data_IF_707339687485
#
_entry.id   IF_707339687485
#
_cell.length_a   1.000
_cell.length_b   1.000
_cell.length_c   1.000
_cell.angle_alpha   90.00
_cell.angle_beta   90.00
_cell.angle_gamma   90.00
#
_symmetry.space_group_name_H-M   'P 1'
#
loop_
_entity.id
_entity.type
_entity.pdbx_description
1 polymer ?
#
# COMPACT_ATOMS: atom_id res chain seq x y z
N UNK A 1 1.61 -8.35 29.47
CA UNK A 1 0.99 -8.91 28.20
C UNK A 1 1.97 -9.44 27.23
N UNK A 2 2.57 -9.98 26.70
CA UNK A 2 3.54 -10.17 25.60
C UNK A 2 3.78 -9.45 24.54
N UNK A 3 4.84 -8.73 24.25
CA UNK A 3 4.99 -7.94 23.39
C UNK A 3 4.69 -8.39 21.55
N UNK A 4 4.75 -9.68 21.65
CA UNK A 4 4.32 -9.75 20.65
C UNK A 4 3.02 -10.26 20.13
N UNK A 5 2.24 -10.21 21.08
CA UNK A 5 0.55 -10.05 21.38
C UNK A 5 0.22 -8.39 21.06
N UNK A 6 1.04 -7.45 21.16
CA UNK A 6 0.90 -6.00 20.99
C UNK A 6 0.92 -6.09 19.53
N UNK A 7 2.61 -6.28 19.32
CA UNK A 7 2.71 -6.61 17.73
C UNK A 7 1.05 -7.32 16.82
N UNK A 8 1.04 -8.63 16.89
CA UNK A 8 -0.24 -9.12 16.34
C UNK A 8 -1.42 -8.10 16.42
N UNK A 9 -1.92 -7.38 17.74
CA UNK A 9 -2.72 -6.80 17.88
C UNK A 9 -2.94 -5.25 16.84
N UNK A 10 -1.53 -4.58 16.89
CA UNK A 10 -1.70 -3.46 16.03
C UNK A 10 -1.01 -3.30 14.55
N UNK A 11 -0.90 -4.87 13.85
CA UNK A 11 -0.47 -5.42 12.39
C UNK A 11 -1.42 -6.11 12.03
N UNK A 12 -2.71 -6.28 12.84
CA UNK A 12 -4.34 -6.62 12.67
C UNK A 12 -5.52 -5.44 12.89
N UNK A 13 -4.70 -4.42 12.60
CA UNK A 13 -6.04 -3.20 13.44
C UNK A 13 -6.50 -2.50 12.51
N UNK A 14 -7.67 -3.17 12.18
CA UNK A 14 -8.77 -2.34 10.85
C UNK A 14 -8.94 -0.99 11.18
N UNK A 15 -9.00 -0.94 9.55
CA UNK A 15 -9.38 0.74 9.80
C UNK A 15 -8.87 1.31 8.23
N UNK A 16 -8.82 2.80 7.92
CA UNK A 16 -7.70 3.52 7.37
C UNK A 16 -6.70 4.23 7.72
N UNK A 17 -5.55 4.10 7.83
CA UNK A 17 -5.17 2.56 6.95
C UNK A 17 -5.28 1.60 7.67
N UNK A 18 -4.90 0.30 7.25
CA UNK A 18 -5.04 -1.13 7.74
C UNK A 18 -3.59 -1.34 8.34
N UNK A 19 -3.75 -1.85 9.82
CA UNK A 19 -2.66 -1.99 10.30
C UNK A 19 -1.50 -0.69 11.09
N UNK A 20 -0.49 -0.74 11.31
CA UNK A 20 0.55 0.38 11.89
C UNK A 20 1.84 0.71 11.40
N UNK A 21 1.36 2.19 11.89
CA UNK A 21 3.29 3.27 11.67
C UNK A 21 4.05 2.72 12.64
N UNK A 22 5.43 3.09 12.33
CA UNK A 22 6.80 3.30 13.01
C UNK A 22 6.58 3.98 14.55
N UNK A 23 5.50 4.80 14.22
CA UNK A 23 5.58 5.76 15.58
C UNK A 23 4.22 4.70 16.50
N UNK A 24 3.85 4.73 16.09
CA UNK A 24 2.16 3.58 16.60
C UNK A 24 2.67 2.40 17.60
N UNK A 25 3.69 1.70 16.92
CA UNK A 25 4.23 0.18 17.30
C UNK A 25 5.66 0.84 18.22
N UNK A 26 6.01 1.91 18.60
CA UNK A 26 6.89 2.13 19.46
C UNK A 26 6.62 2.26 20.22
N UNK A 27 5.21 3.22 20.15
CA UNK A 27 4.60 3.83 21.39
C UNK A 27 3.82 2.52 22.10
N UNK A 28 2.95 1.17 21.43
CA UNK A 28 2.72 0.50 21.91
C UNK A 28 3.43 -0.24 22.51
N UNK A 29 4.69 -0.57 22.08
CA UNK A 29 5.98 -1.27 23.29
C UNK A 29 6.74 -0.53 24.51
N UNK A 30 6.27 0.74 24.33
CA UNK A 30 6.75 1.91 25.51
C UNK A 30 8.07 2.22 24.99
N UNK A 31 9.02 1.84 23.56
CA UNK A 31 10.34 1.97 22.88
C UNK A 31 10.79 3.65 22.69
N UNK A 32 11.43 4.14 22.78
CA UNK A 32 12.19 5.71 22.56
C UNK A 32 12.12 5.64 20.95
N UNK A 33 12.29 7.00 20.44
CA UNK A 33 11.48 7.18 18.59
C UNK A 33 13.38 6.63 17.90
N UNK A 34 14.29 7.14 18.95
CA UNK A 34 14.98 6.90 17.94
C UNK A 34 16.06 5.72 18.36
N UNK A 35 16.14 5.50 19.25
CA UNK A 35 16.44 4.22 19.97
C UNK A 35 15.90 2.96 19.91
N UNK A 36 14.75 2.77 19.72
CA UNK A 36 13.68 1.49 19.89
C UNK A 36 13.62 0.94 18.88
N UNK A 37 13.89 1.72 17.83
CA UNK A 37 13.61 1.46 15.89
C UNK A 37 14.53 -0.11 16.29
N UNK A 38 15.76 0.16 16.17
CA UNK A 38 16.29 -0.88 15.98
C UNK A 38 15.81 -2.40 16.77
N UNK A 39 15.57 -2.13 18.03
CA UNK A 39 14.66 -2.91 18.75
C UNK A 39 13.31 -3.64 17.88
N UNK A 40 12.58 -2.55 18.01
CA UNK A 40 11.36 -3.19 16.73
C UNK A 40 11.64 -3.47 15.63
N UNK A 41 12.66 -3.26 14.91
CA UNK A 41 12.74 -4.23 13.68
C UNK A 41 12.79 -5.81 13.72
N UNK A 42 13.59 -5.68 14.93
CA UNK A 42 14.37 -6.82 15.54
C UNK A 42 13.18 -7.37 16.22
N UNK A 43 12.04 -7.42 16.40
CA UNK A 43 10.81 -7.77 17.24
C UNK A 43 10.59 -8.00 15.95
N UNK A 44 9.47 -7.70 14.79
CA UNK A 44 9.39 -7.42 13.78
C UNK A 44 10.07 -8.91 12.87
N UNK A 45 11.39 -8.79 12.91
CA UNK A 45 11.80 -10.16 12.01
C UNK A 45 12.01 -11.48 12.71
N UNK A 46 11.61 -11.77 14.15
CA UNK A 46 11.28 -12.53 14.85
C UNK A 46 9.68 -13.08 14.90
N UNK A 47 9.20 -12.17 14.69
CA UNK A 47 7.60 -12.26 14.94
C UNK A 47 7.09 -12.68 13.32
N UNK A 48 7.78 -12.66 11.98
CA UNK A 48 7.78 -12.34 10.61
C UNK A 48 8.13 -14.45 10.56
N UNK A 49 9.15 -14.59 11.48
CA UNK A 49 9.75 -15.84 11.31
C UNK A 49 8.82 -16.79 12.05
N UNK A 50 8.07 -16.57 13.14
CA UNK A 50 7.47 -16.90 13.80
C UNK A 50 5.76 -17.71 13.25
N UNK A 51 6.01 -16.64 12.06
CA UNK A 51 4.50 -16.36 11.55
C UNK A 51 4.17 -17.40 10.09
N UNK A 52 5.62 -17.26 9.18
CA UNK A 52 6.01 -18.10 8.38
C UNK A 52 5.26 -19.52 8.22
N UNK A 53 5.78 -20.46 9.50
CA UNK A 53 5.02 -21.94 8.99
C UNK A 53 3.41 -21.97 8.81
N UNK A 54 2.64 -20.59 9.50
CA UNK A 54 1.07 -20.81 9.43
C UNK A 54 0.47 -19.74 8.30
N UNK A 55 1.20 -19.71 7.37
CA UNK A 55 0.70 -19.01 6.38
C UNK A 55 1.15 -17.53 6.35
N UNK A 56 1.64 -16.95 7.67
CA UNK A 56 1.27 -15.57 7.98
C UNK A 56 2.64 -15.06 7.88
N UNK A 57 2.75 -13.42 7.20
CA UNK A 57 3.97 -12.73 7.03
C UNK A 57 3.46 -11.11 7.32
N UNK A 58 4.53 -10.26 7.83
CA UNK A 58 4.29 -8.99 7.91
C UNK A 58 4.88 -8.52 6.73
N UNK A 59 3.64 -7.36 6.03
CA UNK A 59 4.09 -6.57 5.06
C UNK A 59 4.07 -5.09 5.44
N UNK A 60 4.74 -4.33 4.48
CA UNK A 60 4.47 -2.92 4.33
C UNK A 60 4.15 -2.00 3.70
N UNK A 61 3.10 -1.87 3.64
CA UNK A 61 2.19 -0.63 2.72
C UNK A 61 3.00 0.75 2.64
N UNK A 62 3.81 1.17 1.65
CA UNK A 62 4.38 2.29 1.19
C UNK A 62 3.88 2.79 1.22
N UNK A 63 2.65 3.51 0.90
CA UNK A 63 1.41 4.40 0.86
C UNK A 63 1.54 5.21 2.02
N UNK A 64 0.88 4.19 2.82
CA UNK A 64 0.35 4.40 3.84
C UNK A 64 1.33 4.30 5.27
N UNK A 65 2.69 4.42 5.18
CA UNK A 65 3.95 3.90 5.56
C UNK A 65 3.41 3.54 7.33
N UNK A 66 2.63 2.21 6.68
CA UNK A 66 2.19 1.04 7.61
C UNK A 66 2.53 -0.52 7.53
N UNK A 67 2.81 -0.67 8.76
CA UNK A 67 3.33 -2.59 8.44
C UNK A 67 1.64 -2.85 8.62
N UNK A 68 1.64 -4.43 8.21
CA UNK A 68 0.05 -5.10 8.89
C UNK A 68 0.48 -6.67 8.24
N UNK A 69 -0.61 -7.17 8.86
CA UNK A 69 -0.09 -9.03 8.83
C UNK A 69 -1.03 -8.99 7.57
N UNK A 70 -0.10 -10.09 6.97
CA UNK A 70 -1.29 -10.84 5.31
C UNK A 70 -0.87 -12.38 5.49
N UNK A 71 -1.82 -13.30 4.71
CA UNK A 71 -1.29 -14.28 4.25
C UNK A 71 -0.13 -14.54 3.19
N UNK A 72 0.93 -15.56 3.39
CA UNK A 72 1.77 -15.87 2.52
C UNK A 72 1.81 -16.76 1.23
N UNK A 73 0.44 -17.14 1.41
CA UNK A 73 -0.53 -17.79 0.32
C UNK A 73 -0.74 -17.06 -1.02
N UNK A 74 -0.60 -15.71 -0.87
CA UNK A 74 -1.01 -14.87 -2.24
C UNK A 74 0.45 -15.04 -3.53
N UNK A 75 1.30 -15.33 -3.52
CA UNK A 75 2.47 -14.59 -4.39
C UNK A 75 2.92 -15.97 -5.38
N UNK A 76 2.04 -16.86 -5.66
CA UNK A 76 1.69 -17.83 -7.35
C UNK A 76 0.52 -18.05 -7.96
N UNK A 77 -0.39 -18.09 -6.89
CA UNK A 77 -1.70 -18.87 -7.30
C UNK A 77 -3.40 -18.53 -7.46
N UNK A 78 -2.97 -16.83 -7.08
CA UNK A 78 -4.50 -16.88 -6.36
C UNK A 78 -4.53 -15.13 -6.96
N UNK A 79 -4.11 -14.63 -8.01
CA UNK A 79 -4.32 -13.97 -8.76
C UNK A 79 -5.68 -14.54 -9.79
N UNK A 80 -7.10 -14.63 -9.24
CA UNK A 80 -7.93 -14.75 -9.94
C UNK A 80 -7.85 -13.41 -10.37
N UNK A 81 -7.11 -12.90 -12.03
CA UNK A 81 -7.15 -11.73 -12.56
C UNK A 81 -8.23 -11.26 -13.32
N UNK A 82 -9.10 -10.33 -11.50
CA UNK A 82 -9.25 -9.23 -12.57
C UNK A 82 -8.61 -8.42 -13.29
N UNK A 83 -7.92 -8.84 -14.22
CA UNK A 83 -7.13 -7.79 -15.64
C UNK A 83 -8.04 -6.74 -15.76
N UNK A 84 -7.24 -5.29 -14.53
CA UNK A 84 -7.93 -4.23 -14.98
C UNK A 84 -7.96 -3.60 -16.46
N UNK A 85 -8.80 -3.58 -17.61
CA UNK A 85 -8.47 -3.11 -18.39
C UNK A 85 -7.39 -1.87 -18.82
N UNK A 86 -6.47 -2.38 -19.44
CA UNK A 86 -5.39 -1.47 -19.99
C UNK A 86 -5.00 -0.03 -19.59
N UNK A 87 -6.57 0.40 -19.87
CA UNK A 87 -7.09 2.17 -19.84
C UNK A 87 -6.97 2.49 -17.87
N UNK A 88 -7.46 1.12 -17.39
CA UNK A 88 -7.88 1.76 -16.04
C UNK A 88 -6.38 1.05 -15.48
N UNK A 89 -5.62 0.36 -15.48
CA UNK A 89 -4.55 0.03 -15.04
C UNK A 89 -3.44 1.39 -15.13
N UNK A 90 -3.41 1.65 -16.32
CA UNK A 90 -2.33 2.35 -16.82
C UNK A 90 -2.84 4.10 -15.84
N UNK A 91 -4.26 3.98 -15.97
CA UNK A 91 -4.48 5.42 -14.71
C UNK A 91 -4.13 5.35 -13.14
N UNK A 92 -4.13 3.94 -12.95
CA UNK A 92 -4.03 3.59 -11.60
C UNK A 92 -2.53 3.37 -11.42
N UNK A 93 -1.76 3.36 -12.31
CA UNK A 93 -0.45 3.39 -12.45
C UNK A 93 0.11 4.38 -12.00
N UNK A 94 -0.42 5.73 -12.88
CA UNK A 94 0.20 7.37 -13.01
C UNK A 94 -0.69 7.71 -11.27
N UNK A 95 -1.82 7.39 -10.65
CA UNK A 95 -1.95 7.72 -9.36
C UNK A 95 -1.32 7.10 -8.58
N UNK A 96 -0.67 5.62 -8.39
CA UNK A 96 0.28 5.12 -7.61
C UNK A 96 1.66 6.32 -7.46
N UNK A 97 2.29 6.16 -8.97
CA UNK A 97 3.51 6.69 -9.10
C UNK A 97 3.61 8.49 -8.34
N UNK A 98 2.44 8.88 -8.66
CA UNK A 98 2.01 10.44 -7.86
C UNK A 98 2.23 10.82 -6.78
N UNK A 99 0.96 9.39 -6.08
CA UNK A 99 0.96 9.11 -5.04
C UNK A 99 2.12 9.23 -4.04
N UNK A 100 3.14 8.53 -4.41
CA UNK A 100 4.30 7.82 -3.95
C UNK A 100 5.53 9.39 -3.77
N UNK A 101 5.21 9.57 -4.95
CA UNK A 101 6.22 11.34 -4.88
C UNK A 101 5.85 12.12 -4.24
N UNK A 102 4.39 12.36 -3.76
CA UNK A 102 3.87 13.83 -3.13
C UNK A 102 3.51 13.52 -2.12
N UNK A 103 3.05 11.51 -1.85
CA UNK A 103 2.80 11.86 0.44
C UNK A 103 1.65 11.53 -0.01
N UNK A 104 0.78 10.73 -0.87
CA UNK A 104 -0.70 10.20 -1.17
C UNK A 104 -1.93 11.03 -1.47
N UNK A 105 -1.79 12.15 -1.46
CA UNK A 105 -3.19 12.57 -2.30
C UNK A 105 -2.65 14.01 -3.72
N UNK A 106 -3.20 13.11 -4.96
CA UNK A 106 -2.31 13.79 -5.77
C UNK A 106 -3.65 14.29 -6.94
N UNK A 107 -3.63 15.64 -7.46
CA UNK A 107 -4.73 16.22 -8.11
C UNK A 107 -4.58 15.66 -9.63
N UNK A 108 -5.64 15.85 -9.72
CA UNK A 108 -6.59 14.93 -10.98
C UNK A 108 -6.30 15.91 -12.21
N UNK A 109 -5.83 17.32 -12.07
CA UNK A 109 -4.81 17.70 -13.21
C UNK A 109 -3.53 17.85 -13.34
N UNK A 110 -3.03 17.11 -12.72
CA UNK A 110 -1.51 16.26 -13.03
C UNK A 110 -1.79 14.82 -13.31
N UNK A 111 -2.65 13.89 -12.87
CA UNK A 111 -2.94 12.73 -13.24
C UNK A 111 -3.54 12.59 -14.99
N UNK A 112 -4.13 13.87 -14.91
CA UNK A 112 -4.34 14.41 -16.52
C UNK A 112 -3.12 14.50 -17.61
N UNK A 113 -2.51 15.74 -17.53
CA UNK A 113 -0.68 15.86 -17.71
C UNK A 113 -0.14 14.90 -18.16
N UNK A 114 -0.06 13.50 -16.92
CA UNK A 114 0.84 12.73 -17.06
C UNK A 114 0.26 11.52 -17.92
N UNK A 115 -1.18 11.44 -18.17
CA UNK A 115 -1.92 10.25 -18.79
C UNK A 115 -2.31 10.95 -20.27
N UNK A 116 -1.70 12.20 -20.64
CA UNK A 116 -1.70 13.17 -21.45
C UNK A 116 -3.66 12.68 -22.46
N UNK A 117 -4.57 12.39 -21.75
CA UNK A 117 -5.72 12.26 -21.82
C UNK A 117 -7.03 13.46 -21.55
N UNK A 118 -7.93 13.32 -22.02
CA UNK A 118 -8.46 14.41 -21.90
C UNK A 118 -9.47 14.27 -20.65
N UNK A 119 -9.85 15.62 -19.78
CA UNK A 119 -10.17 15.40 -18.40
C UNK A 119 -11.61 14.64 -18.13
N UNK A 120 -12.28 14.51 -19.36
CA UNK A 120 -13.51 14.06 -19.23
C UNK A 120 -13.08 12.11 -19.26
N UNK A 121 -12.18 11.99 -19.82
CA UNK A 121 -11.92 10.62 -19.64
C UNK A 121 -11.01 10.21 -18.86
N UNK A 122 -10.43 10.92 -18.59
CA UNK A 122 -10.31 10.61 -16.65
C UNK A 122 -10.58 10.31 -15.88
N UNK A 123 -11.90 11.80 -15.79
CA UNK A 123 -12.84 11.22 -14.52
C UNK A 123 -13.49 10.35 -14.75
N UNK A 124 -13.94 9.71 -15.91
CA UNK A 124 -14.44 8.26 -15.89
C UNK A 124 -13.52 7.07 -15.45
N UNK A 125 -12.51 7.24 -16.47
CA UNK A 125 -11.77 6.17 -15.58
C UNK A 125 -11.74 6.05 -13.49
N UNK A 126 -10.92 7.51 -13.27
CA UNK A 126 -11.77 7.27 -11.99
C UNK A 126 -12.86 6.90 -11.13
N UNK A 127 -13.90 7.43 -11.59
CA UNK A 127 -15.24 7.13 -11.21
C UNK A 127 -15.06 5.35 -11.24
N UNK A 128 -14.37 5.13 -12.11
CA UNK A 128 -14.43 3.61 -12.20
C UNK A 128 -13.37 2.72 -11.47
N UNK A 129 -12.37 3.55 -11.34
CA UNK A 129 -11.91 2.66 -9.97
C UNK A 129 -11.93 2.71 -8.57
N UNK A 130 -12.53 4.28 -8.13
CA UNK A 130 -13.26 3.98 -6.73
C UNK A 130 -14.12 3.97 -6.75
N UNK A 131 -15.08 2.98 -7.68
CA UNK A 131 -15.79 2.07 -7.61
C UNK A 131 -16.26 1.09 -7.02
N UNK A 132 -14.56 0.56 -8.27
CA UNK A 132 -13.67 -0.77 -7.32
C UNK A 132 -12.79 -0.62 -6.66
N UNK A 133 -12.91 -0.06 -5.92
CA UNK A 133 -11.94 0.39 -4.50
C UNK A 133 -10.05 0.35 -4.99
N UNK A 134 -9.89 0.77 -6.11
CA UNK A 134 -8.66 0.69 -6.52
C UNK A 134 -7.86 2.37 -5.78
N UNK A 135 -9.06 3.47 -6.42
CA UNK A 135 -8.68 4.57 -5.84
C UNK A 135 -9.52 5.66 -4.93
N UNK A 136 -9.39 6.77 -4.43
CA UNK A 136 -10.39 7.38 -3.15
C UNK A 136 -10.06 8.66 -3.80
N UNK A 137 -11.58 8.91 -4.17
CA UNK A 137 -11.44 10.30 -4.64
C UNK A 137 -12.12 11.12 -3.68
N UNK A 138 -11.14 12.88 -3.16
CA UNK A 138 -11.46 13.26 -2.69
C UNK A 138 -13.19 14.03 -2.91
N UNK A 139 -13.80 14.56 -1.78
CA UNK A 139 -14.77 15.17 -1.43
C UNK A 139 -15.12 16.40 -2.71
N UNK A 140 -13.98 17.20 -2.63
CA UNK A 140 -14.26 18.63 -3.53
C UNK A 140 -14.15 18.04 -4.99
N UNK A 141 -13.44 16.48 -5.14
CA UNK A 141 -13.44 15.88 -6.57
C UNK A 141 -11.74 16.70 -7.50
N UNK A 142 -11.37 17.07 -6.49
CA UNK A 142 -10.11 17.79 -7.29
C UNK A 142 -8.59 16.99 -7.00
N UNK A 143 -8.60 15.86 -6.18
CA UNK A 143 -7.85 15.08 -5.84
C UNK A 143 -7.90 13.48 -5.36
N UNK A 144 -7.34 12.95 -5.58
CA UNK A 144 -7.42 11.42 -6.16
C UNK A 144 -5.94 10.58 -5.28
N UNK A 145 -6.26 9.91 -4.09
CA UNK A 145 -5.15 9.03 -3.81
C UNK A 145 -5.59 7.56 -3.92
N UNK A 146 -4.15 6.65 -4.23
CA UNK A 146 -4.75 5.18 -4.11
C UNK A 146 -5.40 4.45 -3.09
N UNK A 147 -6.38 3.78 -3.60
CA UNK A 147 -7.56 3.16 -2.64
C UNK A 147 -7.08 2.09 -1.54
N UNK A 148 -7.69 1.53 -0.87
CA UNK A 148 -7.00 0.53 -0.13
C UNK A 148 -7.12 -0.66 -0.38
N UNK A 149 -7.57 -1.09 -1.68
CA UNK A 149 -6.76 -2.22 -2.59
C UNK A 149 -5.78 -2.58 -2.70
N UNK A 150 -5.26 -1.27 -3.11
CA UNK A 150 -4.04 -1.17 -3.90
C UNK A 150 -2.91 -1.56 -3.31
N UNK A 151 -3.17 -1.18 -1.27
CA UNK A 151 -2.19 -2.01 -0.97
C UNK A 151 -2.12 -3.61 -0.73
N UNK A 152 -2.98 -4.03 -0.94
CA UNK A 152 -3.38 -5.78 -0.62
C UNK A 152 -2.74 -6.17 -2.00
N UNK A 153 -3.04 -5.84 -3.25
CA UNK A 153 -3.48 -6.30 -4.36
C UNK A 153 -1.94 -6.15 -5.23
N UNK A 154 -1.72 -4.72 -5.29
CA UNK A 154 -0.32 -4.86 -5.60
C UNK A 154 1.24 -5.22 -4.61
N UNK A 155 2.02 -5.88 -5.30
CA UNK A 155 3.29 -6.27 -4.73
C UNK A 155 4.05 -4.98 -5.11
N UNK A 156 4.32 -3.91 -4.30
CA UNK A 156 4.81 -2.53 -4.78
C UNK A 156 6.44 -3.01 -4.49
N UNK A 157 6.74 -4.12 -3.76
CA UNK A 157 8.60 -4.30 -3.80
C UNK A 157 8.60 -5.06 -5.60
N UNK A 158 8.30 -5.78 -5.62
CA UNK A 158 8.57 -6.58 -7.24
C UNK A 158 8.07 -5.57 -8.18
N UNK A 159 6.69 -4.60 -8.10
CA UNK A 159 6.72 -3.47 -8.93
C UNK A 159 7.74 -2.45 -9.05
N UNK A 160 8.24 -2.17 -7.91
CA UNK A 160 9.08 -0.79 -8.56
C UNK A 160 10.81 -1.51 -8.71
N UNK A 161 10.81 -2.72 -8.16
CA UNK A 161 12.18 -3.10 -9.05
C UNK A 161 12.08 -3.46 -10.19
N UNK A 162 10.73 -3.98 -11.06
CA UNK A 162 10.93 -4.23 -12.39
C UNK A 162 10.73 -2.91 -13.23
N UNK A 163 10.03 -2.12 -12.48
CA UNK A 163 10.17 -0.47 -13.29
C UNK A 163 11.66 0.45 -13.06
N UNK A 164 12.64 0.10 -12.42
CA UNK A 164 13.97 -0.07 -12.16
C UNK A 164 14.70 -0.95 -12.85
N UNK A 165 14.17 -1.78 -13.34
CA UNK A 165 15.28 -2.73 -14.45
C UNK A 165 15.06 -2.35 -15.73
N UNK A 166 14.00 -1.92 -15.96
CA UNK A 166 13.53 -1.54 -17.25
C UNK A 166 14.46 -0.87 -18.28
N UNK A 167 15.40 0.08 -17.35
CA UNK A 167 16.24 1.33 -18.22
C UNK A 167 17.39 0.21 -18.68
N UNK A 168 17.91 -0.88 -18.45
CA UNK A 168 19.07 -1.16 -19.03
C UNK A 168 18.84 -2.45 -20.27
N UNK A 169 17.72 -1.82 -21.16
CA UNK A 169 17.74 -2.57 -23.12
C UNK A 169 17.54 -2.16 -23.64
#
# INVERSE_FOLDING_TARGET
MNEYAILIRMLTRTGNPIGAGIPDLLDALGLPEEAGRHVLFQKMGALQHQLRPIGLEVRHNPLDHVFYLDTAAKTEDSLEETPLPDRLAATLLVIITLAYQEGGWVSVDRIQKFRKKSRRGVRADLRELDSMGYAEISDDKKRVRPGHRVGFEIDYESFFRNLSQSDET
#
